data_IF_149127662978
#
_entry.id   IF_149127662978
#
_cell.length_a   1.000
_cell.length_b   1.000
_cell.length_c   1.000
_cell.angle_alpha   90.00
_cell.angle_beta   90.00
_cell.angle_gamma   90.00
#
_symmetry.space_group_name_H-M   'P 1'
#
loop_
_entity.id
_entity.type
_entity.pdbx_description
1 polymer ?
#
# COMPACT_ATOMS: atom_id res chain seq x y z
N UNK A 1 6.36 4.79 42.84
CA UNK A 1 6.67 3.42 42.77
C UNK A 1 7.17 3.37 44.25
N UNK A 2 6.26 2.74 45.51
CA UNK A 2 6.46 1.69 46.46
C UNK A 2 7.17 0.90 46.31
N UNK A 3 7.83 0.46 46.57
CA UNK A 3 8.38 -1.06 46.53
C UNK A 3 7.16 -2.23 46.78
N UNK A 4 6.36 -2.24 46.22
CA UNK A 4 4.97 -3.22 46.40
C UNK A 4 5.74 -3.90 45.45
N UNK A 5 5.05 -5.68 45.29
CA UNK A 5 5.66 -6.20 44.31
C UNK A 5 4.93 -6.04 42.98
N UNK A 6 6.09 -6.86 41.93
CA UNK A 6 6.09 -6.61 40.71
C UNK A 6 4.94 -7.00 40.24
N UNK A 7 4.81 -6.11 39.21
CA UNK A 7 3.67 -6.50 38.24
C UNK A 7 4.01 -8.41 38.06
N UNK A 8 2.61 -9.10 37.83
CA UNK A 8 3.12 -10.45 37.34
C UNK A 8 3.38 -10.49 35.56
N UNK A 9 2.99 -9.76 34.92
CA UNK A 9 3.19 -9.50 33.83
C UNK A 9 5.05 -9.40 33.69
N UNK A 10 5.71 -8.85 34.65
CA UNK A 10 6.85 -8.49 34.26
C UNK A 10 7.28 -10.02 34.59
N UNK A 11 7.05 -11.03 36.24
CA UNK A 11 7.49 -11.84 36.62
C UNK A 11 7.63 -13.05 35.93
N UNK A 12 6.08 -13.25 35.70
CA UNK A 12 5.86 -14.31 34.54
C UNK A 12 5.10 -14.34 33.24
N UNK A 13 5.87 -13.67 32.37
CA UNK A 13 5.69 -12.89 30.84
C UNK A 13 4.87 -14.39 29.98
N UNK A 14 5.68 -15.88 30.17
CA UNK A 14 4.60 -16.93 29.94
C UNK A 14 3.84 -17.06 30.53
N UNK A 15 3.23 -16.79 31.25
CA UNK A 15 2.04 -17.01 31.82
C UNK A 15 0.50 -16.35 31.07
N UNK A 16 -0.61 -17.72 31.05
CA UNK A 16 -1.56 -17.37 30.08
C UNK A 16 -3.22 -17.28 30.47
N UNK A 17 -2.69 -17.77 31.78
CA UNK A 17 -4.05 -18.37 32.76
C UNK A 17 -3.86 -18.45 34.18
N UNK A 18 -4.26 -17.11 35.12
CA UNK A 18 -4.29 -17.32 36.37
C UNK A 18 -5.48 -17.22 37.15
N UNK A 19 -5.62 -17.71 38.11
CA UNK A 19 -6.70 -17.27 39.16
C UNK A 19 -6.46 -16.29 40.07
N UNK A 20 -7.51 -15.10 39.89
CA UNK A 20 -7.20 -13.60 40.57
C UNK A 20 -7.96 -13.50 41.42
N UNK A 21 -7.78 -12.82 42.72
CA UNK A 21 -8.96 -12.52 43.65
C UNK A 21 -9.15 -10.77 42.92
N UNK A 22 -10.48 -10.67 42.79
CA UNK A 22 -11.04 -9.12 42.40
C UNK A 22 -11.15 -8.22 43.69
N UNK A 23 -10.35 -7.42 43.85
CA UNK A 23 -10.11 -6.58 45.18
C UNK A 23 -11.53 -5.26 44.93
N UNK A 24 -11.53 -4.52 43.67
CA UNK A 24 -12.22 -3.35 43.71
C UNK A 24 -13.27 -3.84 41.82
N UNK A 25 -14.01 -3.12 42.15
CA UNK A 25 -14.83 -2.64 40.98
C UNK A 25 -15.11 -0.62 40.88
N UNK A 26 -14.94 -0.47 39.76
CA UNK A 26 -15.10 0.75 39.75
C UNK A 26 -15.74 1.12 38.33
N UNK A 27 -16.90 1.65 38.09
CA UNK A 27 -17.46 2.17 36.92
C UNK A 27 -16.57 3.70 36.36
N UNK A 28 -16.36 3.47 35.08
CA UNK A 28 -15.47 4.47 34.02
C UNK A 28 -16.00 4.41 33.11
N UNK A 29 -17.14 5.57 32.50
CA UNK A 29 -18.34 5.54 31.75
C UNK A 29 -19.25 4.13 31.58
N UNK A 30 -19.24 3.53 30.48
CA UNK A 30 -19.96 2.44 30.19
C UNK A 30 -19.48 1.51 30.44
N UNK A 31 -18.06 1.23 30.96
CA UNK A 31 -16.77 0.19 31.31
C UNK A 31 -16.98 0.31 32.67
N UNK A 32 -16.10 -1.10 33.24
CA UNK A 32 -15.88 -1.17 34.78
C UNK A 32 -14.69 -1.38 34.58
N UNK A 33 -13.33 -0.73 35.59
CA UNK A 33 -12.34 -0.68 35.77
C UNK A 33 -12.21 -1.72 37.56
N UNK A 34 -11.31 -2.93 36.96
CA UNK A 34 -11.30 -3.90 37.45
C UNK A 34 -9.81 -4.36 38.73
N UNK A 35 -9.41 -4.47 39.28
CA UNK A 35 -8.57 -4.34 40.65
C UNK A 35 -8.38 -5.65 40.56
N UNK A 36 -7.43 -6.54 40.43
CA UNK A 36 -7.24 -8.14 40.65
C UNK A 36 -5.48 -8.26 41.26
N UNK A 37 -5.57 -9.18 41.99
CA UNK A 37 -4.42 -9.88 42.26
C UNK A 37 -4.45 -11.48 42.77
N UNK A 38 -3.52 -11.88 42.00
CA UNK A 38 -2.88 -10.83 40.80
C UNK A 38 -3.27 -10.16 39.63
N UNK A 39 -2.33 -9.54 38.89
CA UNK A 39 -2.81 -8.72 38.14
C UNK A 39 -2.13 -9.51 36.91
N UNK A 40 -2.63 -10.50 35.72
CA UNK A 40 -1.61 -10.92 34.35
C UNK A 40 -0.98 -10.10 33.71
N UNK A 41 -2.20 -8.70 33.30
CA UNK A 41 -2.80 -8.20 31.95
C UNK A 41 -1.60 -7.18 32.02
N UNK A 42 -0.66 -7.03 30.86
CA UNK A 42 -0.11 -6.28 30.24
C UNK A 42 -0.76 -4.90 29.99
N UNK A 43 -0.67 -3.33 29.94
CA UNK A 43 -1.86 -2.73 29.79
C UNK A 43 -1.19 -1.84 28.83
N UNK A 44 0.07 -2.48 27.67
CA UNK A 44 0.93 -1.86 26.90
C UNK A 44 1.63 -0.38 27.30
N UNK A 45 2.77 -0.71 27.22
CA UNK A 45 3.99 0.09 27.52
C UNK A 45 5.07 0.23 26.70
N UNK A 46 6.51 0.95 26.46
CA UNK A 46 7.34 0.92 25.40
C UNK A 46 7.01 1.36 23.73
N UNK A 47 5.41 0.96 23.35
CA UNK A 47 5.35 0.99 22.15
C UNK A 47 4.16 -0.11 21.94
N UNK A 48 4.39 -1.17 22.86
CA UNK A 48 3.95 -2.62 22.49
C UNK A 48 2.93 -2.81 23.25
N UNK A 49 1.70 -3.82 22.30
CA UNK A 49 0.36 -3.23 22.70
C UNK A 49 -0.05 -4.10 23.65
N UNK A 50 -0.86 -3.26 24.19
CA UNK A 50 -1.73 -3.94 25.60
C UNK A 50 -2.02 -5.61 25.01
N UNK A 51 -2.25 -6.55 26.27
CA UNK A 51 -2.59 -7.36 26.04
C UNK A 51 -4.33 -7.56 25.80
N UNK A 52 -4.89 -8.50 24.69
CA UNK A 52 -6.36 -9.09 24.86
C UNK A 52 -6.46 -10.42 26.09
N UNK A 53 -7.61 -10.24 26.64
CA UNK A 53 -7.92 -10.85 27.22
C UNK A 53 -9.30 -11.15 27.63
N UNK A 54 -9.44 -11.97 28.57
CA UNK A 54 -11.01 -12.18 29.81
C UNK A 54 -10.72 -11.96 31.40
N UNK A 55 -11.34 -11.38 31.62
CA UNK A 55 -11.38 -11.25 33.43
C UNK A 55 -12.45 -12.35 33.59
N UNK A 56 -12.62 -13.47 33.71
CA UNK A 56 -13.45 -14.43 33.97
C UNK A 56 -13.98 -15.05 32.52
N UNK A 57 -15.44 -14.69 32.06
CA UNK A 57 -16.03 -14.66 30.87
C UNK A 57 -16.47 -13.68 29.74
N UNK A 58 -16.02 -12.37 30.51
CA UNK A 58 -15.79 -10.69 29.89
C UNK A 58 -14.52 -10.60 29.06
N UNK A 59 -14.77 -10.10 28.33
CA UNK A 59 -13.56 -9.60 27.02
C UNK A 59 -12.79 -8.57 27.62
N UNK A 60 -11.80 -8.02 27.82
CA UNK A 60 -10.90 -6.80 27.71
C UNK A 60 -11.21 -5.72 26.81
N UNK A 61 -11.55 -4.55 27.26
CA UNK A 61 -12.16 -3.68 26.30
C UNK A 61 -10.81 -2.44 26.07
N UNK A 62 -10.08 -2.76 27.28
CA UNK A 62 -9.12 -1.55 27.49
C UNK A 62 -8.13 -1.76 28.40
N UNK A 63 -7.90 -0.48 28.86
CA UNK A 63 -7.16 -0.65 30.12
C UNK A 63 -7.05 0.80 30.96
N UNK A 64 -7.28 1.30 32.12
CA UNK A 64 -7.50 2.64 32.86
C UNK A 64 -6.52 2.71 34.05
N UNK A 65 -6.66 4.22 34.09
CA UNK A 65 -6.27 4.43 35.25
C UNK A 65 -7.22 4.29 36.84
N UNK A 66 -7.03 4.13 37.61
CA UNK A 66 -7.88 4.69 38.71
C UNK A 66 -8.09 6.22 38.97
N UNK A 67 -7.48 7.42 38.97
CA UNK A 67 -7.66 8.33 38.72
C UNK A 67 -8.41 8.71 36.88
N UNK A 68 -9.87 9.99 37.16
CA UNK A 68 -10.08 10.21 35.83
C UNK A 68 -9.15 11.53 35.03
N UNK A 69 -8.20 11.96 36.12
CA UNK A 69 -7.16 12.91 35.95
C UNK A 69 -6.26 12.13 34.91
N UNK A 70 -5.96 12.96 33.38
CA UNK A 70 -4.91 12.55 32.42
C UNK A 70 -3.98 13.11 33.14
N UNK A 71 -3.28 14.19 34.24
CA UNK A 71 -2.35 14.63 34.25
C UNK A 71 -1.99 13.27 35.76
N UNK A 72 -2.88 13.06 36.73
CA UNK A 72 -2.34 12.43 37.57
C UNK A 72 -2.67 10.76 37.48
N UNK A 73 -2.96 10.28 36.05
CA UNK A 73 -2.73 8.85 35.83
C UNK A 73 -1.14 8.81 34.93
N UNK A 74 -0.56 9.90 35.05
CA UNK A 74 0.86 8.99 34.31
C UNK A 74 1.51 8.99 34.94
N UNK A 75 2.36 7.98 34.97
CA UNK A 75 2.95 6.88 35.92
C UNK A 75 2.20 5.75 36.91
N UNK A 76 1.00 5.85 37.09
CA UNK A 76 0.03 5.02 37.95
C UNK A 76 0.11 3.65 36.57
N UNK A 77 -0.35 2.66 37.93
CA UNK A 77 -1.06 1.19 36.96
C UNK A 77 -2.03 1.53 36.62
N UNK A 78 -2.26 0.76 35.29
CA UNK A 78 -3.08 0.75 34.37
C UNK A 78 -3.66 -0.63 34.75
N UNK A 79 -4.70 -1.10 35.00
CA UNK A 79 -6.23 -2.12 35.25
C UNK A 79 -6.90 -2.31 34.29
N UNK A 80 -7.58 -3.65 34.00
CA UNK A 80 -8.12 -3.64 32.37
C UNK A 80 -9.77 -3.28 32.92
N UNK A 81 -10.16 -3.17 31.89
CA UNK A 81 -11.27 -2.51 31.33
C UNK A 81 -12.28 -3.32 31.17
N UNK A 82 -13.49 -3.68 31.75
CA UNK A 82 -14.68 -4.74 30.81
C UNK A 82 -16.13 -3.82 30.89
N UNK A 83 -16.65 -4.13 29.63
CA UNK A 83 -18.43 -3.49 29.25
C UNK A 83 -18.86 -3.81 30.39
N UNK A 84 -19.62 -2.75 31.32
CA UNK A 84 -20.27 -2.83 32.55
C UNK A 84 -21.35 -3.50 32.48
N UNK A 85 -22.24 -3.73 30.81
CA UNK A 85 -23.36 -4.87 30.96
C UNK A 85 -23.19 -5.80 30.45
N UNK A 86 -21.82 -6.24 30.00
CA UNK A 86 -21.38 -7.87 30.06
C UNK A 86 -21.10 -8.35 31.17
N UNK A 87 -20.66 -7.53 31.90
CA UNK A 87 -20.09 -8.11 33.14
C UNK A 87 -21.69 -8.43 34.32
N UNK A 88 -22.38 -7.17 33.96
CA UNK A 88 -23.85 -8.00 34.51
C UNK A 88 -24.64 -8.68 34.39
N UNK A 89 -24.26 -9.46 33.03
CA UNK A 89 -24.85 -10.42 32.53
C UNK A 89 -24.22 -11.66 32.94
N UNK A 90 -22.95 -11.43 33.30
CA UNK A 90 -22.25 -12.88 33.50
C UNK A 90 -22.07 -13.09 34.61
N UNK A 91 -22.29 -11.97 35.68
CA UNK A 91 -21.95 -12.02 36.62
C UNK A 91 -23.30 -10.96 37.39
N UNK A 92 -24.34 -11.24 37.99
CA UNK A 92 -25.32 -10.95 38.22
C UNK A 92 -25.23 -10.42 39.74
N UNK A 93 -24.68 -11.28 40.37
CA UNK A 93 -24.81 -11.24 42.07
C UNK A 93 -23.21 -11.43 42.27
N UNK A 94 -22.76 -10.61 42.01
CA UNK A 94 -20.80 -10.38 42.14
C UNK A 94 -20.69 -10.15 43.26
N UNK A 95 -19.68 -10.86 44.24
CA UNK A 95 -19.14 -9.81 45.54
C UNK A 95 -17.92 -9.52 45.31
N UNK A 96 -17.68 -8.66 46.06
CA UNK A 96 -15.82 -8.38 45.90
C UNK A 96 -14.81 -9.92 46.55
N UNK A 97 -14.09 -9.70 46.19
CA UNK A 97 -13.35 -10.14 46.82
C UNK A 97 -13.64 -12.16 46.13
N UNK A 98 -14.52 -12.15 45.55
CA UNK A 98 -14.18 -13.30 44.35
C UNK A 98 -13.44 -13.56 43.51
N UNK A 99 -12.94 -14.92 43.35
CA UNK A 99 -11.78 -15.54 42.58
C UNK A 99 -12.66 -15.58 41.14
N UNK A 100 -11.80 -15.39 39.93
CA UNK A 100 -11.57 -15.49 38.78
C UNK A 100 -10.86 -15.77 37.81
N UNK A 101 -10.92 -16.82 37.09
CA UNK A 101 -9.99 -17.02 35.87
C UNK A 101 -9.80 -16.05 35.22
N UNK A 102 -8.68 -15.39 34.76
CA UNK A 102 -8.30 -14.60 33.70
C UNK A 102 -7.53 -15.37 32.94
N UNK A 103 -8.05 -14.65 31.84
CA UNK A 103 -6.98 -15.50 30.31
C UNK A 103 -6.69 -14.65 29.88
N UNK A 104 -5.46 -14.57 29.06
CA UNK A 104 -4.70 -13.80 28.02
C UNK A 104 -4.74 -14.56 26.62
N UNK A 105 -5.05 -14.10 25.51
CA UNK A 105 -4.75 -14.42 24.20
C UNK A 105 -3.35 -14.50 23.92
N UNK A 106 -3.05 -15.51 24.59
CA UNK A 106 -1.78 -16.09 24.16
C UNK A 106 -1.00 -15.82 23.17
N UNK A 107 -1.43 -16.17 21.87
CA UNK A 107 -1.27 -15.69 20.61
C UNK A 107 -0.87 -14.10 20.52
N UNK A 108 -1.89 -13.33 20.89
CA UNK A 108 -1.61 -12.16 20.52
C UNK A 108 -0.12 -11.81 21.39
N UNK A 109 -0.07 -12.17 22.80
CA UNK A 109 1.02 -11.59 24.02
C UNK A 109 2.43 -12.47 23.34
N UNK A 110 2.37 -13.74 22.42
CA UNK A 110 3.82 -14.21 22.02
C UNK A 110 3.90 -13.94 21.12
N UNK A 111 3.26 -13.34 20.15
CA UNK A 111 3.68 -12.77 18.65
C UNK A 111 4.30 -11.29 19.38
N UNK A 112 3.69 -10.66 19.93
CA UNK A 112 4.59 -8.76 20.12
C UNK A 112 5.25 -9.13 21.38
N UNK A 113 5.93 -10.22 22.15
CA UNK A 113 6.97 -10.28 22.98
C UNK A 113 8.29 -10.98 21.96
N UNK A 114 7.62 -11.42 20.88
CA UNK A 114 8.78 -12.08 19.83
C UNK A 114 8.70 -11.35 18.89
N UNK A 115 8.33 -9.89 18.45
CA UNK A 115 8.12 -8.42 17.68
C UNK A 115 9.04 -7.87 18.33
N UNK A 116 8.89 -7.64 19.74
CA UNK A 116 9.45 -6.04 20.63
C UNK A 116 11.31 -7.02 20.47
N UNK A 117 11.21 -8.12 21.04
CA UNK A 117 12.64 -8.49 21.26
C UNK A 117 13.58 -8.81 19.95
N UNK A 118 12.69 -9.08 18.87
CA UNK A 118 13.03 -9.13 17.21
C UNK A 118 13.76 -7.85 17.35
N UNK A 119 12.95 -6.84 17.18
CA UNK A 119 13.18 -5.42 17.19
C UNK A 119 14.62 -4.83 18.20
N UNK A 120 14.59 -5.38 19.18
CA UNK A 120 15.62 -4.67 19.73
C UNK A 120 17.14 -5.54 19.40
N UNK A 121 17.10 -7.10 19.07
CA UNK A 121 17.64 -7.53 18.08
C UNK A 121 18.25 -6.78 16.83
N UNK A 122 17.47 -6.49 16.05
CA UNK A 122 17.63 -5.83 14.55
C UNK A 122 18.47 -4.05 15.20
N UNK A 123 17.85 -3.91 15.94
CA UNK A 123 17.79 -2.36 16.12
C UNK A 123 19.46 -2.65 17.13
N UNK A 124 20.11 -3.43 17.88
CA UNK A 124 21.16 -3.35 18.36
C UNK A 124 22.50 -4.05 17.20
N UNK A 125 22.19 -5.03 16.29
CA UNK A 125 22.94 -5.45 15.43
C UNK A 125 23.16 -4.26 13.82
N UNK A 126 22.20 -3.17 14.35
CA UNK A 126 22.27 -2.05 13.35
C UNK A 126 23.34 -0.93 14.24
N UNK A 127 22.96 -0.89 15.18
CA UNK A 127 24.32 0.15 15.86
C UNK A 127 25.10 -0.54 15.47
N UNK A 128 25.17 -1.91 16.11
CA UNK A 128 27.24 -2.70 16.25
C UNK A 128 27.63 -2.55 15.00
N UNK A 129 26.59 -2.96 14.09
CA UNK A 129 27.62 -3.17 12.64
C UNK A 129 27.57 -2.35 11.75
N UNK A 130 26.94 -1.05 11.37
CA UNK A 130 27.06 -0.32 11.00
C UNK A 130 26.82 1.24 11.33
N UNK A 131 26.90 1.21 12.94
CA UNK A 131 26.88 2.40 13.36
C UNK A 131 24.81 3.37 13.16
N UNK A 132 24.26 2.96 12.73
CA UNK A 132 22.87 2.98 12.69
C UNK A 132 22.07 3.05 14.03
N UNK A 133 21.64 4.68 14.10
CA UNK A 133 20.56 4.35 15.44
C UNK A 133 19.10 4.26 14.92
N UNK A 134 18.49 3.77 16.15
CA UNK A 134 17.30 3.59 16.02
C UNK A 134 16.49 4.73 16.64
N UNK A 135 15.50 5.53 15.92
CA UNK A 135 14.98 7.02 15.95
C UNK A 135 13.46 6.34 16.81
N UNK A 136 12.73 5.46 16.31
CA UNK A 136 11.35 5.08 16.98
C UNK A 136 10.91 3.48 15.93
N UNK A 137 10.12 3.04 16.42
CA UNK A 137 9.62 1.81 17.11
C UNK A 137 7.92 2.14 16.88
N UNK A 138 7.52 1.41 15.69
CA UNK A 138 5.94 1.04 15.73
C UNK A 138 5.85 -0.71 15.74
N UNK A 139 4.99 -1.30 16.78
CA UNK A 139 4.45 -2.31 16.50
C UNK A 139 2.80 -2.43 16.01
N UNK A 140 3.28 -2.53 14.29
CA UNK A 140 1.50 -2.79 13.99
C UNK A 140 0.94 -4.42 13.95
N UNK A 141 -0.46 -4.40 13.41
CA UNK A 141 -0.75 -5.84 13.79
C UNK A 141 -0.12 -6.23 12.44
N UNK A 142 0.16 -5.77 11.71
CA UNK A 142 1.08 -6.98 10.24
C UNK A 142 2.38 -7.01 10.46
N UNK A 143 2.69 -5.72 10.83
CA UNK A 143 4.48 -5.74 10.52
C UNK A 143 4.99 -4.84 11.70
N UNK A 144 5.91 -5.13 12.18
CA UNK A 144 7.02 -3.95 12.82
C UNK A 144 7.88 -3.19 12.15
N UNK A 145 7.86 -1.81 12.69
CA UNK A 145 8.02 -0.84 11.75
C UNK A 145 9.63 -0.37 12.72
N UNK A 146 10.70 -0.15 12.19
CA UNK A 146 11.97 0.63 12.97
C UNK A 146 12.41 1.70 11.97
N UNK A 147 12.26 2.62 12.49
CA UNK A 147 12.55 4.49 11.81
C UNK A 147 14.08 4.23 11.93
N UNK A 148 15.06 4.51 11.47
CA UNK A 148 16.40 5.17 11.54
C UNK A 148 16.76 6.39 11.20
N UNK A 149 17.86 6.77 11.89
CA UNK A 149 18.31 8.07 11.65
C UNK A 149 18.75 8.11 10.28
N UNK A 150 19.21 7.33 9.51
CA UNK A 150 20.02 7.64 8.56
C UNK A 150 18.57 7.71 7.34
N UNK A 151 19.14 8.55 5.97
CA UNK A 151 18.32 8.48 4.77
C UNK A 151 18.45 7.30 3.81
N UNK A 152 19.54 6.87 3.67
CA UNK A 152 20.56 5.96 3.15
C UNK A 152 20.92 4.85 3.79
N UNK A 153 21.04 3.65 3.17
CA UNK A 153 21.72 2.47 4.14
C UNK A 153 22.42 1.90 3.02
N UNK A 154 23.58 1.20 3.64
CA UNK A 154 24.47 1.01 2.93
C UNK A 154 24.17 -0.55 1.72
N UNK A 155 24.62 -0.44 0.71
CA UNK A 155 24.08 -2.06 -0.17
C UNK A 155 24.71 -3.02 0.98
N UNK A 156 23.75 -4.08 0.65
CA UNK A 156 23.51 -5.37 1.21
C UNK A 156 23.64 -5.28 2.74
N UNK A 157 23.10 -4.20 3.12
CA UNK A 157 22.96 -4.00 5.09
C UNK A 157 22.02 -5.45 5.21
N UNK A 158 20.70 -5.37 4.31
CA UNK A 158 19.70 -6.27 5.09
C UNK A 158 20.33 -7.68 4.73
N UNK A 159 20.89 -8.02 3.89
CA UNK A 159 21.22 -9.30 4.20
C UNK A 159 22.45 -9.96 5.05
N UNK A 160 23.08 -8.85 5.66
CA UNK A 160 24.07 -8.59 6.72
C UNK A 160 23.41 -9.05 7.82
N UNK A 161 21.98 -7.96 8.61
CA UNK A 161 21.68 -8.01 9.24
C UNK A 161 20.86 -9.05 9.44
N UNK A 162 19.75 -9.75 8.39
CA UNK A 162 18.83 -10.59 8.76
C UNK A 162 19.68 -12.07 9.11
N UNK A 163 21.36 -12.57 8.32
CA UNK A 163 22.15 -13.30 8.26
C UNK A 163 22.24 -13.18 10.06
N UNK A 164 22.89 -12.13 10.61
CA UNK A 164 23.27 -11.57 12.26
C UNK A 164 22.75 -12.14 12.56
N UNK A 165 21.13 -11.46 12.96
CA UNK A 165 20.66 -11.89 13.90
C UNK A 165 19.97 -13.57 13.63
N UNK A 166 19.87 -14.08 12.68
CA UNK A 166 19.37 -15.46 12.34
C UNK A 166 20.40 -16.29 13.17
N UNK A 167 21.89 -16.15 12.87
CA UNK A 167 22.87 -16.36 13.66
C UNK A 167 22.41 -16.17 15.35
N UNK A 168 22.20 -15.13 15.75
CA UNK A 168 21.97 -15.42 17.34
C UNK A 168 20.68 -15.58 17.75
N UNK A 169 19.94 -15.73 17.07
CA UNK A 169 18.57 -16.85 17.40
C UNK A 169 19.37 -18.12 17.58
N UNK A 170 20.52 -18.65 16.30
CA UNK A 170 20.89 -20.14 16.92
C UNK A 170 21.27 -20.30 18.01
N UNK A 171 22.30 -19.34 18.02
CA UNK A 171 22.91 -19.00 19.63
C UNK A 171 22.19 -19.11 20.76
N UNK A 172 21.04 -18.28 20.90
CA UNK A 172 20.00 -18.57 21.82
C UNK A 172 20.52 -18.15 22.84
N UNK A 173 21.05 -17.02 22.65
CA UNK A 173 21.69 -16.13 24.23
C UNK A 173 20.01 -15.75 24.91
N UNK A 174 20.33 -15.68 26.86
CA UNK A 174 19.21 -15.86 27.33
C UNK A 174 18.99 -14.12 27.39
N UNK A 175 17.65 -13.69 27.60
CA UNK A 175 16.87 -12.42 27.43
C UNK A 175 16.82 -11.71 29.23
N UNK A 176 17.47 -11.02 29.39
CA UNK A 176 17.15 -10.94 31.18
C UNK A 176 16.61 -9.28 30.88
N UNK A 177 15.89 -9.38 32.13
CA UNK A 177 15.47 -8.13 32.46
C UNK A 177 15.46 -7.67 34.09
N UNK A 178 16.11 -6.64 34.26
CA UNK A 178 16.25 -6.38 36.15
C UNK A 178 16.03 -4.74 36.26
N UNK A 179 16.14 -4.23 36.93
CA UNK A 179 15.42 -2.93 37.66
C UNK A 179 16.94 -2.60 37.88
N UNK A 180 16.81 -1.10 37.80
CA UNK A 180 18.27 -0.35 38.41
C UNK A 180 17.78 0.93 38.44
N UNK A 181 18.85 1.25 39.33
CA UNK A 181 18.83 3.42 39.83
C UNK A 181 18.95 3.74 38.61
N UNK A 182 17.93 4.95 38.26
CA UNK A 182 18.79 5.57 37.46
C UNK A 182 19.93 6.40 37.04
N UNK A 183 20.51 6.49 37.79
CA UNK A 183 21.89 7.05 38.51
C UNK A 183 22.93 5.48 38.13
N UNK A 184 22.68 4.38 37.92
CA UNK A 184 23.15 3.67 38.12
C UNK A 184 23.37 3.11 36.42
N UNK A 185 22.50 4.03 35.53
CA UNK A 185 22.00 3.64 33.97
C UNK A 185 24.20 4.34 33.51
N UNK A 186 24.74 5.47 34.51
CA UNK A 186 26.30 6.08 33.42
C UNK A 186 26.81 4.80 33.34
N UNK A 187 26.81 3.90 34.91
CA UNK A 187 27.49 2.92 34.61
C UNK A 187 27.29 1.34 34.02
N UNK A 188 26.43 1.83 33.19
CA UNK A 188 25.86 0.39 31.86
C UNK A 188 25.80 0.81 30.81
N UNK A 189 26.56 0.46 29.96
CA UNK A 189 26.67 0.61 28.62
C UNK A 189 25.06 0.65 27.73
N UNK A 190 24.38 1.07 28.14
CA UNK A 190 22.73 1.17 27.67
C UNK A 190 22.96 1.84 25.98
N UNK A 191 22.44 1.44 25.16
CA UNK A 191 22.06 1.64 23.63
C UNK A 191 21.04 2.73 23.22
N UNK A 192 20.31 2.83 24.67
CA UNK A 192 19.47 4.27 24.48
C UNK A 192 19.26 4.59 25.98
N UNK A 193 19.73 5.48 26.46
CA UNK A 193 19.79 6.08 27.98
C UNK A 193 18.18 6.84 27.79
N UNK A 194 16.84 6.37 28.83
CA UNK A 194 15.90 7.27 29.28
C UNK A 194 16.22 8.94 29.47
N UNK A 195 15.69 10.02 29.56
CA UNK A 195 15.52 11.25 30.09
C UNK A 195 14.39 10.99 31.58
N UNK A 196 14.50 9.65 32.14
CA UNK A 196 13.27 9.42 33.44
C UNK A 196 14.23 9.59 34.73
N UNK A 197 13.82 10.25 35.66
CA UNK A 197 14.46 10.22 36.62
C UNK A 197 13.42 8.60 37.79
N UNK A 198 13.91 7.71 38.30
CA UNK A 198 13.59 7.21 39.03
C UNK A 198 14.00 5.63 38.40
N UNK A 199 13.62 4.15 38.84
CA UNK A 199 13.69 3.06 38.63
C UNK A 199 13.77 2.81 36.85
N UNK A 200 14.76 2.39 36.26
CA UNK A 200 14.93 1.92 35.36
C UNK A 200 14.53 0.46 35.12
N UNK A 201 13.91 -0.52 34.21
CA UNK A 201 13.93 -1.56 33.41
C UNK A 201 14.67 -1.71 32.31
N UNK A 202 15.64 -2.20 32.80
CA UNK A 202 16.54 -3.17 31.54
C UNK A 202 16.72 -4.15 30.71
N UNK A 203 16.34 -4.36 29.67
CA UNK A 203 16.51 -5.43 28.92
C UNK A 203 17.72 -5.19 28.03
N UNK A 204 18.53 -7.02 28.70
CA UNK A 204 19.32 -7.22 27.78
C UNK A 204 19.08 -8.27 27.62
N UNK A 205 19.88 -9.09 26.16
CA UNK A 205 20.10 -9.95 25.26
C UNK A 205 21.43 -9.99 25.31
N UNK A 206 22.13 -11.11 26.20
CA UNK A 206 22.83 -11.54 26.64
C UNK A 206 24.06 -11.55 25.54
N UNK A 207 25.30 -10.74 25.35
CA UNK A 207 26.20 -10.41 24.78
C UNK A 207 26.02 -9.83 23.35
N UNK A 208 24.93 -9.10 23.27
CA UNK A 208 24.45 -8.35 22.26
C UNK A 208 23.39 -7.16 22.73
N UNK A 209 23.39 -6.71 23.22
CA UNK A 209 22.07 -5.23 24.13
C UNK A 209 21.91 -5.60 25.04
N UNK A 210 22.25 -3.79 25.53
CA UNK A 210 21.39 -3.37 26.72
C UNK A 210 20.84 -2.27 26.49
N UNK A 211 19.41 -2.19 26.79
CA UNK A 211 18.33 -1.01 26.30
C UNK A 211 17.34 -0.98 27.73
N UNK A 212 17.31 0.15 27.87
CA UNK A 212 16.09 0.22 28.66
C UNK A 212 14.65 0.43 28.49
N UNK A 213 13.78 -0.43 28.37
CA UNK A 213 12.21 -1.09 27.83
C UNK A 213 11.46 -1.51 29.07
N UNK A 214 10.35 -1.15 29.07
CA UNK A 214 9.20 -1.43 29.73
C UNK A 214 7.94 -2.62 29.09
N UNK A 215 8.58 -2.93 27.72
CA UNK A 215 7.71 -4.01 27.24
C UNK A 215 8.03 -5.61 27.69
N UNK A 216 7.38 -6.10 27.15
CA UNK A 216 7.43 -8.00 27.89
C UNK A 216 8.17 -8.27 26.55
N UNK A 217 9.10 -9.16 27.10
CA UNK A 217 9.83 -9.65 26.38
C UNK A 217 10.06 -11.54 26.51
N UNK A 218 10.67 -12.28 25.29
CA UNK A 218 10.53 -13.58 25.17
C UNK A 218 12.28 -13.58 26.46
N UNK A 219 12.43 -14.54 26.83
CA UNK A 219 13.57 -15.15 28.18
C UNK A 219 14.47 -15.59 26.77
N UNK A 220 14.72 -15.97 25.69
CA UNK A 220 15.40 -16.03 24.45
C UNK A 220 15.29 -16.16 23.46
N UNK A 221 16.17 -16.03 22.24
CA UNK A 221 15.95 -15.52 21.34
C UNK A 221 15.56 -16.62 20.15
N UNK A 222 15.53 -18.21 20.86
CA UNK A 222 14.85 -19.37 19.86
C UNK A 222 13.60 -19.38 19.49
N UNK A 223 12.76 -18.47 20.68
CA UNK A 223 11.44 -18.45 20.03
C UNK A 223 10.96 -17.69 18.60
N UNK A 224 12.10 -16.30 18.31
CA UNK A 224 11.88 -15.69 17.21
C UNK A 224 12.16 -16.65 15.67
N UNK A 225 12.47 -17.63 16.24
CA UNK A 225 12.51 -18.16 14.41
C UNK A 225 13.81 -17.99 13.45
N UNK A 226 13.01 -17.30 13.09
CA UNK A 226 13.61 -15.70 12.09
C UNK A 226 13.31 -14.71 12.42
N UNK A 227 14.05 -13.54 11.50
CA UNK A 227 14.08 -12.15 11.40
C UNK A 227 14.23 -12.20 10.20
N UNK A 228 13.10 -11.71 9.64
CA UNK A 228 12.87 -11.21 8.24
C UNK A 228 12.54 -9.58 8.23
N UNK A 229 13.19 -8.84 7.26
CA UNK A 229 13.29 -7.22 6.80
C UNK A 229 12.84 -7.62 5.11
N UNK A 230 11.56 -7.15 5.26
CA UNK A 230 10.69 -7.68 3.89
C UNK A 230 10.68 -6.53 3.11
N UNK A 231 11.23 -5.00 3.93
CA UNK A 231 10.90 -3.74 2.80
C UNK A 231 11.77 -2.68 4.22
N UNK A 232 11.68 -1.77 3.16
CA UNK A 232 11.87 -0.37 4.00
C UNK A 232 11.23 0.43 2.66
N UNK A 233 11.04 1.78 3.15
CA UNK A 233 10.35 2.82 2.70
C UNK A 233 11.40 4.08 3.25
N UNK A 234 11.07 5.62 2.87
CA UNK A 234 11.99 6.64 2.70
C UNK A 234 10.62 7.24 3.33
N UNK A 235 11.07 8.00 4.68
CA UNK A 235 10.09 9.03 5.11
C UNK A 235 11.17 9.83 6.21
N UNK A 236 10.11 11.27 5.42
CA UNK A 236 10.65 12.60 6.01
C UNK A 236 12.71 12.96 6.10
N UNK A 237 13.37 11.96 5.06
CA UNK A 237 14.56 11.94 4.89
C UNK A 237 15.14 11.12 6.17
N UNK A 238 14.43 10.14 6.48
CA UNK A 238 15.04 8.79 7.08
C UNK A 238 14.39 7.63 6.55
N UNK A 239 14.94 6.56 6.81
CA UNK A 239 14.47 5.51 6.75
C UNK A 239 13.88 4.56 7.28
N UNK A 240 12.59 3.82 7.11
CA UNK A 240 11.67 3.02 7.86
C UNK A 240 11.89 1.84 7.27
N UNK A 241 12.28 0.82 8.78
CA UNK A 241 12.21 -0.70 8.07
C UNK A 241 11.05 -1.74 8.48
N UNK A 242 10.52 -2.21 7.75
CA UNK A 242 9.64 -3.43 8.06
C UNK A 242 10.08 -4.87 8.10
N UNK A 243 9.58 -4.90 9.41
CA UNK A 243 10.47 -6.45 10.78
C UNK A 243 9.13 -7.07 10.54
N UNK A 244 9.43 -8.24 10.78
CA UNK A 244 8.77 -9.64 10.72
C UNK A 244 9.44 -11.18 11.44
N UNK A 245 8.69 -11.23 13.02
CA UNK A 245 9.87 -12.21 13.68
C UNK A 245 8.82 -13.12 13.62
N UNK A 246 9.46 -14.29 14.38
CA UNK A 246 8.92 -15.45 14.68
C UNK A 246 7.52 -15.78 13.54
N UNK A 247 6.30 -16.77 14.42
CA UNK A 247 5.13 -16.62 13.90
C UNK A 247 4.59 -15.73 12.58
N UNK A 248 4.97 -14.41 12.58
CA UNK A 248 4.42 -13.46 11.63
C UNK A 248 5.42 -13.48 10.30
N UNK A 249 6.73 -13.89 10.61
CA UNK A 249 7.84 -14.14 9.46
C UNK A 249 7.32 -15.25 8.93
N UNK A 250 7.16 -16.54 9.68
CA UNK A 250 6.81 -17.89 9.29
C UNK A 250 5.44 -17.78 8.37
N UNK A 251 4.35 -17.47 8.69
CA UNK A 251 3.12 -16.98 8.37
C UNK A 251 3.45 -15.65 7.04
N UNK A 252 4.23 -15.20 6.77
CA UNK A 252 4.64 -14.52 5.75
C UNK A 252 5.10 -15.68 4.62
N UNK A 253 6.42 -16.44 4.88
CA UNK A 253 7.18 -16.93 3.74
C UNK A 253 6.19 -17.77 3.07
N UNK A 254 5.31 -18.46 4.20
CA UNK A 254 4.06 -19.27 3.58
C UNK A 254 3.13 -18.52 2.33
N UNK A 255 2.68 -17.59 3.01
CA UNK A 255 2.29 -16.53 1.85
C UNK A 255 3.27 -16.40 0.47
N UNK A 256 4.32 -15.62 0.79
CA UNK A 256 5.43 -16.01 -0.31
C UNK A 256 5.30 -17.41 -1.15
N UNK A 257 5.56 -18.04 -0.66
CA UNK A 257 5.44 -19.88 -1.56
C UNK A 257 3.89 -19.58 -2.12
N UNK A 258 3.18 -19.49 -1.41
CA UNK A 258 1.93 -19.56 -2.33
C UNK A 258 1.73 -18.84 -3.79
N UNK A 259 2.16 -17.65 -3.41
CA UNK A 259 2.10 -16.48 -4.93
C UNK A 259 3.31 -16.98 -5.29
N UNK A 260 4.32 -17.66 -5.20
CA UNK A 260 5.72 -18.33 -6.19
C UNK A 260 5.02 -19.25 -6.42
N UNK A 261 4.03 -20.28 -6.02
CA UNK A 261 3.53 -21.45 -7.03
C UNK A 261 2.86 -21.15 -7.74
N UNK A 262 2.30 -20.26 -7.55
CA UNK A 262 0.68 -19.39 -8.68
C UNK A 262 1.47 -19.22 -9.95
N UNK A 263 2.54 -18.48 -9.84
CA UNK A 263 3.55 -17.73 -10.95
C UNK A 263 4.30 -18.50 -10.90
N UNK A 264 5.16 -20.17 -10.82
CA UNK A 264 5.46 -21.17 -11.58
C UNK A 264 4.77 -21.63 -12.15
N UNK A 265 3.52 -21.97 -11.65
CA UNK A 265 1.65 -22.72 -13.10
C UNK A 265 1.77 -22.04 -13.97
N UNK A 266 1.81 -20.53 -14.13
CA UNK A 266 1.39 -19.73 -14.87
C UNK A 266 2.47 -19.24 -15.74
N UNK A 267 3.63 -19.22 -15.38
CA UNK A 267 4.89 -19.03 -16.20
C UNK A 267 5.43 -20.66 -16.88
N UNK A 268 4.85 -21.65 -16.37
CA UNK A 268 5.76 -23.37 -16.60
C UNK A 268 7.09 -22.94 -16.02
N UNK A 269 7.36 -22.70 -15.34
CA UNK A 269 8.48 -22.53 -15.13
C UNK A 269 9.37 -22.57 -13.38
N UNK A 270 10.76 -22.79 -13.38
CA UNK A 270 10.91 -22.63 -11.99
C UNK A 270 11.31 -21.43 -11.47
N UNK A 271 10.88 -21.36 -10.09
CA UNK A 271 11.33 -20.09 -9.23
C UNK A 271 12.20 -18.94 -10.12
N UNK A 272 13.75 -19.74 -9.84
CA UNK A 272 14.93 -19.02 -10.74
C UNK A 272 14.89 -18.42 -11.61
N UNK A 273 13.90 -19.56 -12.78
CA UNK A 273 14.27 -18.37 -14.22
C UNK A 273 12.89 -17.89 -14.36
N UNK A 274 11.86 -17.54 -13.16
CA UNK A 274 10.81 -16.51 -13.38
C UNK A 274 11.17 -15.37 -13.61
N UNK A 275 12.04 -14.67 -13.54
CA UNK A 275 12.50 -13.07 -13.97
C UNK A 275 12.75 -13.06 -15.32
N UNK A 276 13.05 -14.03 -15.72
CA UNK A 276 13.94 -14.24 -17.21
C UNK A 276 12.53 -14.24 -18.49
N UNK A 277 11.48 -15.48 -17.88
CA UNK A 277 10.39 -15.37 -18.15
C UNK A 277 9.22 -14.60 -18.76
N UNK A 278 9.25 -14.01 -17.16
CA UNK A 278 8.08 -12.59 -17.22
C UNK A 278 8.79 -11.50 -18.20
N UNK A 279 9.90 -11.39 -17.87
CA UNK A 279 10.55 -10.52 -19.12
C UNK A 279 10.59 -10.82 -20.50
N UNK A 280 10.40 -12.06 -20.47
CA UNK A 280 10.22 -12.49 -22.92
C UNK A 280 8.90 -12.61 -22.65
N UNK A 281 7.99 -12.58 -21.93
CA UNK A 281 6.63 -11.95 -22.16
C UNK A 281 6.64 -10.90 -22.03
N UNK A 282 6.75 -10.14 -21.56
CA UNK A 282 6.75 -8.38 -21.60
C UNK A 282 7.12 -8.17 -22.95
N UNK A 283 8.59 -8.23 -23.54
CA UNK A 283 9.37 -8.14 -24.62
C UNK A 283 8.04 -8.48 -25.81
N UNK A 284 7.56 -9.50 -26.05
CA UNK A 284 6.59 -10.71 -26.40
C UNK A 284 5.67 -9.83 -26.67
N UNK A 285 4.80 -9.82 -25.71
CA UNK A 285 3.73 -8.54 -25.36
C UNK A 285 4.39 -7.04 -26.29
N UNK A 286 5.08 -6.57 -26.23
CA UNK A 286 5.70 -5.36 -26.95
C UNK A 286 5.72 -5.51 -28.20
N UNK A 287 6.50 -6.11 -28.75
CA UNK A 287 6.76 -6.79 -29.95
C UNK A 287 5.39 -7.28 -31.02
N UNK A 288 4.54 -8.10 -30.25
CA UNK A 288 3.47 -8.32 -30.86
C UNK A 288 2.23 -7.01 -31.22
N UNK A 289 2.11 -6.24 -29.79
CA UNK A 289 1.51 -4.57 -30.49
C UNK A 289 1.86 -4.18 -31.20
N UNK A 290 3.41 -3.91 -31.73
CA UNK A 290 3.84 -3.13 -32.22
C UNK A 290 3.93 -3.97 -33.73
N UNK A 291 3.41 -5.10 -34.09
CA UNK A 291 3.23 -5.82 -34.87
C UNK A 291 1.61 -5.86 -35.21
N UNK A 292 0.37 -5.59 -34.44
CA UNK A 292 -0.33 -5.47 -35.17
C UNK A 292 -0.78 -3.99 -35.69
N UNK A 293 0.16 -3.10 -34.88
CA UNK A 293 0.25 -1.47 -35.28
C UNK A 293 0.46 -1.39 -36.72
N UNK A 294 1.51 -2.11 -36.91
CA UNK A 294 2.21 -2.10 -38.47
C UNK A 294 1.08 -2.71 -39.42
N UNK A 295 0.62 -4.18 -38.96
CA UNK A 295 -0.51 -4.60 -39.63
C UNK A 295 -2.09 -4.09 -39.66
N UNK A 296 -2.46 -3.18 -39.04
CA UNK A 296 -3.56 -2.30 -39.08
C UNK A 296 -2.89 -0.82 -39.86
N UNK A 297 -2.13 -0.51 -39.66
CA UNK A 297 -1.47 0.23 -40.96
C UNK A 297 -1.12 0.14 -42.39
N UNK A 298 -1.19 -1.24 -42.36
CA UNK A 298 -0.82 -1.67 -44.30
C UNK A 298 -2.57 -2.18 -44.23
N UNK A 299 -3.43 -2.41 -43.80
CA UNK A 299 -4.38 -2.81 -43.91
C UNK A 299 -5.57 -1.68 -44.02
N UNK A 300 -5.02 -1.01 -43.23
CA UNK A 300 -5.62 0.51 -43.75
C UNK A 300 -5.22 1.13 -44.80
N UNK A 301 -4.25 1.02 -45.38
CA UNK A 301 -3.47 1.65 -46.71
C UNK A 301 -4.30 1.32 -47.78
N UNK A 302 -4.22 -0.02 -47.96
CA UNK A 302 -5.32 -1.04 -48.94
C UNK A 302 -6.93 -0.45 -48.78
N UNK A 303 -7.30 -0.77 -47.43
CA UNK A 303 -8.60 -0.09 -47.44
C UNK A 303 -8.76 1.57 -48.05
N UNK A 304 -8.29 2.06 -47.48
CA UNK A 304 -8.45 3.14 -48.18
C UNK A 304 -7.77 3.70 -49.66
N UNK A 305 -7.33 2.80 -50.10
CA UNK A 305 -7.08 2.86 -52.01
C UNK A 305 -8.27 1.87 -52.55
N UNK A 306 -8.94 1.22 -52.02
CA UNK A 306 -10.58 0.52 -52.35
C UNK A 306 -11.49 1.45 -52.62
N UNK A 307 -11.39 2.26 -50.97
CA UNK A 307 -12.96 2.75 -50.87
C UNK A 307 -12.50 4.44 -51.66
N UNK A 308 -11.17 4.56 -52.03
CA UNK A 308 -11.24 5.56 -53.06
C UNK A 308 -11.95 5.20 -54.38
N UNK A 309 -11.29 3.71 -54.66
CA UNK A 309 -11.86 3.69 -56.15
C UNK A 309 -13.50 3.39 -56.53
N UNK A 310 -14.00 3.29 -55.23
CA UNK A 310 -15.46 3.31 -55.28
C UNK A 310 -16.19 4.48 -54.73
N UNK A 311 -15.38 5.37 -54.34
CA UNK A 311 -16.17 7.05 -53.57
C UNK A 311 -16.33 7.46 -55.03
N UNK A 312 -17.79 8.17 -54.56
CA UNK A 312 -18.38 8.71 -55.61
C UNK A 312 -17.83 10.38 -55.23
N UNK A 313 -17.54 11.07 -56.18
CA UNK A 313 -17.07 12.09 -56.49
C UNK A 313 -17.72 12.92 -55.39
N UNK A 314 -17.32 14.47 -54.92
CA UNK A 314 -18.20 15.63 -54.35
C UNK A 314 -18.90 16.61 -55.65
N UNK A 315 -20.19 16.64 -55.24
CA UNK A 315 -20.73 17.67 -56.42
C UNK A 315 -19.88 18.84 -56.28
N UNK A 316 -18.64 18.97 -56.97
CA UNK A 316 -18.52 20.11 -57.03
C UNK A 316 -18.44 21.18 -58.54
N UNK A 317 -19.35 22.17 -58.38
CA UNK A 317 -19.48 23.04 -59.34
C UNK A 317 -18.00 23.82 -59.73
N UNK A 318 -17.27 23.09 -60.23
CA UNK A 318 -16.07 23.92 -60.92
C UNK A 318 -14.63 22.39 -61.07
N UNK A 319 -14.24 22.86 -62.60
CA UNK A 319 -12.97 21.43 -62.63
C UNK A 319 -12.20 21.73 -61.66
N UNK A 320 -12.20 20.45 -60.91
CA UNK A 320 -10.66 19.59 -60.61
C UNK A 320 -10.51 19.77 -58.92
N UNK A 321 -10.69 18.87 -58.17
CA UNK A 321 -9.77 18.07 -56.90
C UNK A 321 -9.80 18.95 -55.72
N UNK A 322 -11.10 17.68 -55.37
CA UNK A 322 -11.19 17.41 -53.48
C UNK A 322 -12.04 16.66 -53.62
N UNK A 323 -11.78 15.51 -52.62
CA UNK A 323 -13.01 14.38 -52.09
C UNK A 323 -13.00 14.88 -50.72
N UNK A 324 -14.15 15.58 -50.05
CA UNK A 324 -14.76 15.14 -48.91
C UNK A 324 -15.16 13.55 -48.07
N UNK A 325 -14.47 13.21 -47.77
CA UNK A 325 -14.96 11.61 -47.35
C UNK A 325 -14.97 11.69 -45.89
N UNK A 326 -16.82 10.98 -45.78
CA UNK A 326 -16.93 10.21 -44.34
C UNK A 326 -16.84 9.19 -43.63
N UNK A 327 -16.36 8.89 -43.13
CA UNK A 327 -16.37 7.41 -42.32
C UNK A 327 -16.34 6.81 -41.38
N UNK A 328 -17.26 6.02 -40.81
CA UNK A 328 -17.22 5.61 -39.37
C UNK A 328 -16.76 4.45 -39.64
N UNK A 329 -15.43 4.22 -38.63
CA UNK A 329 -14.95 2.75 -38.51
C UNK A 329 -15.42 1.84 -38.00
N UNK A 330 -16.10 1.89 -37.20
CA UNK A 330 -16.76 1.31 -36.29
C UNK A 330 -15.85 1.44 -34.78
N UNK A 331 -15.82 0.43 -34.39
CA UNK A 331 -15.26 0.31 -32.64
C UNK A 331 -13.93 -0.03 -33.20
N UNK A 332 -12.62 0.65 -32.42
CA UNK A 332 -11.36 0.67 -32.53
C UNK A 332 -10.74 1.99 -31.63
N UNK A 333 -9.55 2.45 -31.85
CA UNK A 333 -8.77 3.54 -30.89
C UNK A 333 -8.43 4.46 -32.20
N UNK A 334 -7.96 5.05 -31.11
CA UNK A 334 -7.23 7.07 -31.90
C UNK A 334 -6.41 6.75 -33.06
N UNK A 335 -5.45 5.61 -32.66
CA UNK A 335 -4.42 5.24 -33.53
C UNK A 335 -4.85 4.67 -35.28
N UNK A 336 -6.01 4.36 -35.47
CA UNK A 336 -6.79 3.24 -35.96
C UNK A 336 -6.85 5.28 -37.71
N UNK A 337 -7.79 5.82 -36.76
CA UNK A 337 -7.90 6.98 -36.65
C UNK A 337 -6.94 8.01 -37.96
N UNK A 338 -5.30 7.85 -37.22
CA UNK A 338 -4.19 8.31 -38.08
C UNK A 338 -4.14 7.79 -38.74
N UNK A 339 -4.09 6.29 -38.36
CA UNK A 339 -3.40 5.46 -40.03
C UNK A 339 -4.43 5.56 -41.07
N UNK A 340 -5.96 5.46 -41.19
CA UNK A 340 -6.39 5.95 -42.11
C UNK A 340 -6.44 7.66 -42.58
N UNK A 341 -6.11 8.40 -41.63
CA UNK A 341 -5.54 9.93 -42.44
C UNK A 341 -4.62 9.80 -42.91
N UNK A 342 -3.12 8.91 -42.49
CA UNK A 342 -1.85 8.84 -43.34
C UNK A 342 -2.45 8.65 -44.74
N UNK A 343 -2.95 7.28 -44.93
CA UNK A 343 -2.96 6.60 -45.87
C UNK A 343 -3.99 7.72 -46.83
N UNK A 344 -5.26 8.19 -46.57
CA UNK A 344 -5.75 8.81 -47.22
C UNK A 344 -5.09 10.36 -47.59
N UNK A 345 -4.21 10.79 -46.82
CA UNK A 345 -3.62 12.26 -47.33
C UNK A 345 -2.35 11.88 -48.21
N UNK A 346 -1.96 10.82 -48.33
CA UNK A 346 -0.55 10.33 -49.01
C UNK A 346 -1.52 9.75 -50.54
N UNK A 347 -2.49 9.21 -50.57
CA UNK A 347 -3.17 8.64 -51.51
C UNK A 347 -4.22 9.62 -52.64
N UNK A 348 -4.52 10.47 -51.87
CA UNK A 348 -5.22 11.32 -52.24
C UNK A 348 -5.20 13.31 -52.04
N UNK A 349 -5.89 14.19 -52.69
CA UNK A 349 -6.33 15.36 -52.47
C UNK A 349 -7.55 15.61 -51.81
N UNK A 350 -7.98 15.92 -50.33
CA UNK A 350 -9.32 15.82 -49.99
C UNK A 350 -9.21 16.50 -48.64
N UNK A 351 -10.10 16.84 -48.35
CA UNK A 351 -11.07 16.76 -46.57
C UNK A 351 -11.25 15.76 -46.39
N UNK A 352 -10.63 15.00 -45.24
CA UNK A 352 -11.40 13.86 -44.66
C UNK A 352 -11.53 14.21 -43.38
N UNK A 353 -12.86 13.60 -42.80
CA UNK A 353 -13.78 13.52 -41.42
C UNK A 353 -14.58 12.04 -41.33
N UNK A 354 -13.27 11.38 -40.37
CA UNK A 354 -13.24 10.16 -39.34
C UNK A 354 -13.94 10.29 -38.63
N UNK A 355 -15.29 9.36 -38.31
CA UNK A 355 -15.78 8.78 -37.05
C UNK A 355 -15.27 7.33 -36.02
N UNK A 356 -15.14 7.50 -34.96
CA UNK A 356 -15.05 5.50 -34.67
C UNK A 356 -15.04 6.15 -33.25
N UNK A 357 -16.27 4.58 -32.93
CA UNK A 357 -16.92 4.32 -31.33
C UNK A 357 -15.53 3.89 -30.66
N UNK A 358 -15.53 4.16 -29.57
CA UNK A 358 -14.84 3.85 -28.23
C UNK A 358 -15.71 3.77 -26.96
N UNK A 359 -15.34 2.52 -26.72
CA UNK A 359 -16.05 1.98 -25.25
C UNK A 359 -15.08 1.72 -24.56
N UNK A 360 -15.22 2.58 -23.55
CA UNK A 360 -14.82 3.38 -22.24
C UNK A 360 -15.74 2.62 -20.72
N UNK A 361 -15.00 2.11 -19.54
CA UNK A 361 -15.74 1.80 -18.81
C UNK A 361 -16.78 3.36 -18.19
N UNK A 362 -16.91 4.15 -18.65
CA UNK A 362 -18.20 5.51 -18.51
C UNK A 362 -18.99 4.99 -19.75
N UNK A 363 -18.85 3.95 -20.67
CA UNK A 363 -19.78 3.94 -21.51
C UNK A 363 -19.09 3.99 -23.25
N UNK A 364 -20.26 4.12 -23.87
CA UNK A 364 -19.96 4.75 -25.68
C UNK A 364 -19.33 6.05 -25.48
N UNK A 365 -18.11 6.37 -26.23
CA UNK A 365 -18.17 7.63 -26.95
C UNK A 365 -17.48 7.54 -28.53
N UNK A 366 -17.65 8.70 -28.93
CA UNK A 366 -17.00 8.40 -30.31
C UNK A 366 -15.91 9.18 -30.60
N UNK A 367 -14.74 8.68 -31.23
CA UNK A 367 -13.92 9.62 -31.21
C UNK A 367 -13.67 10.26 -32.78
N UNK A 368 -13.35 11.45 -33.13
CA UNK A 368 -13.17 11.70 -34.55
C UNK A 368 -11.52 12.52 -35.03
N UNK A 369 -11.27 12.74 -36.23
CA UNK A 369 -10.56 12.83 -36.79
C UNK A 369 -10.94 13.57 -38.03
N UNK A 370 -11.00 15.52 -38.24
CA UNK A 370 -10.85 15.93 -39.76
C UNK A 370 -9.58 16.28 -39.84
N UNK A 371 -9.16 16.59 -41.39
CA UNK A 371 -7.73 16.89 -41.94
C UNK A 371 -7.95 17.15 -43.22
N UNK A 372 -7.20 18.03 -43.48
CA UNK A 372 -6.99 18.14 -45.43
C UNK A 372 -5.34 18.46 -46.01
N UNK A 373 -5.48 18.01 -46.94
CA UNK A 373 -4.00 18.21 -47.61
C UNK A 373 -3.92 19.18 -49.29
N UNK A 374 -4.86 19.91 -49.02
CA UNK A 374 -5.29 20.89 -50.22
C UNK A 374 -4.20 22.00 -49.97
N UNK A 375 -3.81 22.21 -51.14
CA UNK A 375 -2.87 23.47 -51.52
C UNK A 375 -3.37 25.25 -51.82
N UNK A 376 -2.96 26.20 -51.94
CA UNK A 376 -3.42 27.27 -52.58
C UNK A 376 -3.14 27.17 -53.69
N UNK A 377 -3.54 27.10 -54.51
CA UNK A 377 -3.83 27.44 -56.07
C UNK A 377 -4.76 28.26 -55.93
N UNK A 378 -4.63 29.59 -57.01
CA UNK A 378 -5.76 30.44 -57.82
C UNK A 378 -7.40 29.67 -58.52
N UNK A 379 -8.36 29.81 -58.03
CA UNK A 379 -9.74 29.28 -58.64
C UNK A 379 -10.20 28.33 -57.83
N UNK A 380 -9.69 27.48 -56.62
CA UNK A 380 -10.03 26.64 -55.70
C UNK A 380 -11.03 27.08 -54.56
N UNK A 381 -12.14 26.70 -54.70
CA UNK A 381 -13.48 26.87 -53.60
C UNK A 381 -12.91 26.72 -52.13
N UNK A 382 -11.77 25.83 -51.97
CA UNK A 382 -11.32 25.78 -50.97
C UNK A 382 -10.09 26.53 -50.29
N UNK A 383 -9.94 27.17 -51.25
CA UNK A 383 -8.62 27.78 -50.56
C UNK A 383 -8.91 29.09 -49.26
N UNK A 384 -7.60 28.22 -48.35
CA UNK A 384 -7.66 28.83 -47.12
C UNK A 384 -8.54 28.14 -46.08
N UNK A 385 -9.27 26.97 -46.55
CA UNK A 385 -9.83 26.29 -45.63
C UNK A 385 -9.16 26.13 -44.14
N UNK A 386 -9.49 26.58 -42.93
CA UNK A 386 -8.72 26.64 -41.90
C UNK A 386 -10.06 25.87 -41.21
N UNK A 387 -9.73 24.20 -40.97
CA UNK A 387 -10.82 23.39 -40.03
C UNK A 387 -10.72 23.86 -39.25
N UNK A 388 -9.59 24.68 -37.90
CA UNK A 388 -9.61 24.75 -36.80
C UNK A 388 -11.16 26.04 -36.20
N UNK A 389 -11.02 26.67 -37.65
CA UNK A 389 -12.09 27.48 -37.39
C UNK A 389 -13.74 26.96 -38.00
N UNK A 390 -13.27 26.00 -38.85
CA UNK A 390 -14.99 25.70 -39.48
C UNK A 390 -15.47 24.14 -38.52
N UNK A 391 -13.88 23.40 -38.24
CA UNK A 391 -14.88 22.64 -37.36
C UNK A 391 -15.25 22.86 -35.81
N UNK A 392 -13.98 23.67 -35.09
CA UNK A 392 -13.67 24.56 -33.81
C UNK A 392 -15.57 24.33 -33.38
N UNK A 393 -15.79 25.41 -34.44
CA UNK A 393 -17.25 26.03 -34.42
C UNK A 393 -18.22 25.13 -33.89
N UNK A 394 -18.20 24.09 -35.07
CA UNK A 394 -19.63 22.76 -35.16
C UNK A 394 -18.94 22.05 -33.72
N UNK A 395 -17.61 22.08 -33.90
CA UNK A 395 -17.25 21.01 -32.30
C UNK A 395 -17.68 21.54 -30.87
N UNK A 396 -17.95 23.17 -30.66
CA UNK A 396 -18.30 23.51 -29.51
C UNK A 396 -19.70 23.47 -29.53
N UNK A 397 -20.28 23.61 -30.50
CA UNK A 397 -21.99 23.77 -30.32
C UNK A 397 -22.72 21.99 -30.52
N UNK A 398 -21.79 21.78 -31.17
CA UNK A 398 -22.75 20.05 -30.76
C UNK A 398 -22.09 19.34 -29.44
N UNK A 399 -21.32 20.24 -28.46
CA UNK A 399 -20.87 19.38 -27.35
C UNK A 399 -19.84 18.61 -27.26
N UNK A 400 -19.17 18.68 -28.21
CA UNK A 400 -17.48 18.02 -28.45
C UNK A 400 -16.51 18.62 -27.77
N UNK A 401 -15.59 17.98 -27.06
CA UNK A 401 -14.20 18.14 -26.60
C UNK A 401 -13.16 17.76 -28.18
N UNK A 402 -12.16 18.68 -28.19
CA UNK A 402 -11.11 18.68 -28.86
C UNK A 402 -10.29 19.82 -29.03
N UNK A 403 -9.25 19.67 -30.10
CA UNK A 403 -8.55 20.93 -30.74
C UNK A 403 -8.04 20.52 -31.94
N UNK A 404 -6.89 21.01 -32.00
CA UNK A 404 -6.15 20.59 -33.63
C UNK A 404 -5.92 22.44 -34.60
N UNK A 405 -5.42 22.28 -35.42
CA UNK A 405 -4.64 23.11 -36.07
C UNK A 405 -5.22 23.51 -37.83
N UNK A 406 -5.18 24.84 -38.56
CA UNK A 406 -6.03 25.03 -39.64
C UNK A 406 -6.13 23.33 -40.76
N UNK A 407 -4.82 22.65 -40.12
CA UNK A 407 -4.76 21.15 -41.15
C UNK A 407 -5.45 19.93 -40.58
N UNK A 408 -5.98 20.15 -39.08
CA UNK A 408 -6.37 19.00 -38.84
C UNK A 408 -6.72 19.23 -37.28
N UNK A 409 -7.74 18.46 -37.05
CA UNK A 409 -8.58 18.81 -35.45
C UNK A 409 -8.76 17.16 -35.72
N UNK A 410 -9.08 17.43 -34.16
CA UNK A 410 -9.00 15.84 -33.71
C UNK A 410 -10.08 15.66 -32.12
N UNK A 411 -10.67 15.05 -31.81
CA UNK A 411 -11.79 15.27 -30.35
C UNK A 411 -12.55 14.10 -29.81
N UNK A 412 -13.36 14.28 -29.58
CA UNK A 412 -14.62 13.20 -29.27
C UNK A 412 -15.88 13.54 -28.72
N UNK A 413 -16.76 13.29 -28.82
CA UNK A 413 -18.13 13.11 -28.65
C UNK A 413 -18.53 12.06 -27.60
N UNK A 414 -19.25 12.74 -26.29
CA UNK A 414 -20.00 11.41 -25.47
C UNK A 414 -20.92 10.74 -26.10
N UNK A 415 -21.47 11.26 -27.43
CA UNK A 415 -22.36 10.24 -27.54
C UNK A 415 -22.59 9.91 -29.04
N UNK A 416 -22.84 8.83 -29.69
CA UNK A 416 -23.06 8.88 -31.36
C UNK A 416 -24.26 10.13 -31.70
N UNK A 417 -25.00 10.40 -30.99
CA UNK A 417 -26.15 11.06 -31.92
C UNK A 417 -25.10 12.43 -31.88
N UNK A 418 -24.42 12.96 -31.04
CA UNK A 418 -23.85 14.32 -30.64
C UNK A 418 -22.57 13.97 -31.89
N UNK A 419 -22.27 13.36 -32.38
CA UNK A 419 -21.33 13.06 -33.35
C UNK A 419 -22.10 12.90 -34.85
N UNK A 420 -22.98 12.14 -35.18
CA UNK A 420 -24.19 12.82 -36.08
C UNK A 420 -24.11 13.76 -36.88
N UNK A 421 -24.65 14.81 -35.61
CA UNK A 421 -25.11 16.09 -35.89
C UNK A 421 -24.28 16.61 -36.61
N UNK A 422 -22.92 16.44 -35.37
CA UNK A 422 -21.51 17.34 -35.85
C UNK A 422 -21.04 17.06 -37.21
N UNK A 423 -21.32 16.15 -37.90
CA UNK A 423 -20.82 14.92 -38.83
C UNK A 423 -21.58 16.05 -40.19
N UNK A 424 -22.72 15.96 -40.23
CA UNK A 424 -24.12 16.80 -40.93
C UNK A 424 -24.00 17.71 -40.67
N UNK A 425 -23.45 19.00 -40.12
CA UNK A 425 -23.17 20.40 -39.89
C UNK A 425 -21.84 20.36 -40.40
N UNK A 426 -21.02 19.96 -40.13
CA UNK A 426 -19.53 19.99 -40.89
C UNK A 426 -19.55 19.49 -42.59
N UNK A 427 -20.18 18.74 -43.19
CA UNK A 427 -20.57 18.54 -44.29
C UNK A 427 -21.10 19.70 -44.63
N UNK A 428 -22.14 20.19 -44.09
CA UNK A 428 -23.20 21.35 -44.74
C UNK A 428 -22.30 22.43 -44.68
N UNK A 429 -21.59 22.71 -43.98
CA UNK A 429 -20.56 23.64 -44.03
C UNK A 429 -19.26 23.88 -45.21
N UNK A 430 -19.11 22.82 -45.80
CA UNK A 430 -18.19 22.09 -46.94
C UNK A 430 -18.41 21.94 -48.75
N UNK A 431 -20.20 21.99 -48.26
CA UNK A 431 -20.97 22.11 -49.50
C UNK A 431 -20.85 23.41 -49.87
#
# INVERSE_FOLDING_TARGET
MKLGKQPLYYEKPDLYEVEAKILSLSRRGDNLLILLDPDPFFPGKGGQPADRGWVGEVPIVGFGSESDDPEESKGQTLYPLVDAKAWQEAYPSFEIGTRVVCRIDGKHRQEYREQHTGQHLVSALLKTLFHIDTVSVHFGEQTTTIEVAQGTLPEGYREVIQEAANRKILENPRVRTYWIDGKESESLTLRRTPEISGPLRVVEIEGVDRTACSGIHLDRLHPLRLVLIIGEERIRGRIRLHLLTGERAVRRLAQDEEVLSELRTLCTAGTEDLPRVVKGLQEEAKSLKQRISTLKKESYFLKVKEWLQTARELPCTGHRQGVFFSLDLGEGEMEDLRFVEEAFLSQTRGVLLLGLVRRGKEGESVAFLASHNLEASEGNPLQGLDLQKLVGQALKQQGGKGGGSSTRMQGSFPSRQQWEAFKEEVESRLR
#
